data_IF_051262455118
#
_entry.id   IF_051262455118
#
_cell.length_a   1.000
_cell.length_b   1.000
_cell.length_c   1.000
_cell.angle_alpha   90.00
_cell.angle_beta   90.00
_cell.angle_gamma   90.00
#
_symmetry.space_group_name_H-M   'P 1'
#
loop_
_entity.id
_entity.type
_entity.pdbx_description
1 polymer ?
#
# COMPACT_ATOMS: atom_id res chain seq x y z
N UNK A 1 -12.54 -9.68 -25.37
CA UNK A 1 -11.39 -9.01 -25.54
C UNK A 1 -10.35 -9.15 -24.72
N UNK A 2 -9.19 -9.67 -25.28
CA UNK A 2 -7.89 -9.50 -24.33
C UNK A 2 -6.59 -8.28 -25.16
N UNK A 3 -6.49 -7.23 -24.17
CA UNK A 3 -5.47 -6.33 -24.23
C UNK A 3 -3.99 -6.55 -23.65
N UNK A 4 -3.20 -6.59 -24.39
CA UNK A 4 -1.86 -6.91 -23.63
C UNK A 4 -1.38 -7.49 -22.84
N UNK A 5 -2.39 -8.85 -23.46
CA UNK A 5 -2.64 -10.21 -22.15
C UNK A 5 -3.39 -9.92 -20.71
N UNK A 6 -4.02 -9.13 -21.04
CA UNK A 6 -5.23 -8.90 -20.02
C UNK A 6 -6.52 -9.01 -20.56
N UNK A 7 -7.39 -9.61 -20.00
CA UNK A 7 -8.85 -9.82 -20.71
C UNK A 7 -9.70 -8.37 -20.16
N UNK A 8 -10.01 -7.83 -21.19
CA UNK A 8 -11.35 -6.36 -21.23
C UNK A 8 -12.30 -6.84 -20.75
N UNK A 9 -13.32 -6.53 -20.49
CA UNK A 9 -14.66 -6.33 -20.78
C UNK A 9 -15.68 -5.76 -20.01
N UNK A 10 -16.57 -4.96 -20.73
CA UNK A 10 -17.68 -4.27 -19.93
C UNK A 10 -17.94 -4.66 -18.78
N UNK A 11 -18.63 -6.21 -19.05
CA UNK A 11 -18.71 -6.81 -17.76
C UNK A 11 -17.77 -7.24 -16.81
N UNK A 12 -18.54 -7.33 -15.49
CA UNK A 12 -17.24 -8.20 -14.75
C UNK A 12 -16.22 -9.51 -15.41
N UNK A 13 -15.06 -9.18 -14.66
CA UNK A 13 -14.08 -10.47 -15.54
C UNK A 13 -14.49 -11.30 -14.64
N UNK A 14 -15.02 -12.93 -15.27
CA UNK A 14 -15.22 -14.04 -14.63
C UNK A 14 -14.02 -14.30 -13.96
N UNK A 15 -13.77 -15.60 -13.05
CA UNK A 15 -12.84 -15.84 -12.31
C UNK A 15 -11.57 -16.77 -13.44
N UNK A 16 -12.78 -17.45 -14.44
CA UNK A 16 -11.82 -17.85 -15.39
C UNK A 16 -10.49 -17.05 -16.14
N UNK A 17 -11.09 -15.73 -16.53
CA UNK A 17 -10.40 -14.87 -17.18
C UNK A 17 -9.21 -14.78 -16.35
N UNK A 18 -9.43 -14.54 -15.10
CA UNK A 18 -7.89 -14.13 -13.93
C UNK A 18 -7.17 -15.53 -13.98
N UNK A 19 -7.53 -16.93 -14.30
CA UNK A 19 -6.87 -17.85 -14.54
C UNK A 19 -6.20 -17.83 -15.56
N UNK A 20 -6.33 -17.73 -16.49
CA UNK A 20 -5.19 -17.41 -17.70
C UNK A 20 -3.41 -17.29 -17.14
N UNK A 21 -3.29 -16.07 -16.06
CA UNK A 21 -1.99 -15.88 -15.40
C UNK A 21 -1.39 -17.35 -14.77
N UNK A 22 -2.38 -18.22 -13.74
CA UNK A 22 -2.42 -19.20 -13.33
C UNK A 22 -1.76 -20.43 -14.50
N UNK A 23 -2.25 -20.06 -15.94
CA UNK A 23 -2.14 -21.51 -16.79
C UNK A 23 -0.60 -20.87 -17.52
N UNK A 24 -0.22 -19.76 -17.11
CA UNK A 24 0.74 -19.40 -17.89
C UNK A 24 2.04 -20.11 -17.29
N UNK A 25 1.67 -19.65 -15.96
CA UNK A 25 2.61 -19.67 -14.36
C UNK A 25 2.92 -21.33 -14.55
N UNK A 26 1.87 -22.50 -14.72
CA UNK A 26 1.91 -24.10 -14.77
C UNK A 26 2.60 -24.10 -16.33
N UNK A 27 2.70 -23.25 -17.50
CA UNK A 27 2.96 -24.04 -18.40
C UNK A 27 4.59 -23.88 -18.22
N UNK A 28 4.92 -22.97 -18.08
CA UNK A 28 6.45 -22.17 -17.33
C UNK A 28 7.13 -23.45 -16.51
N UNK A 29 6.51 -23.80 -15.50
CA UNK A 29 6.56 -24.88 -14.38
C UNK A 29 6.93 -25.83 -15.36
N UNK A 30 5.87 -26.58 -15.86
CA UNK A 30 5.95 -27.43 -16.61
C UNK A 30 7.20 -28.11 -17.17
N UNK A 31 7.30 -27.29 -18.02
CA UNK A 31 8.31 -26.87 -18.67
C UNK A 31 9.78 -26.90 -18.13
N UNK A 32 9.78 -26.96 -17.12
CA UNK A 32 11.01 -27.15 -16.10
C UNK A 32 10.51 -28.42 -15.00
N UNK A 33 9.62 -28.85 -15.42
CA UNK A 33 9.53 -30.36 -14.30
C UNK A 33 10.59 -31.54 -14.67
N UNK A 34 10.93 -31.78 -15.89
CA UNK A 34 11.93 -32.25 -16.37
C UNK A 34 13.20 -32.39 -16.70
N UNK A 35 13.25 -31.09 -15.99
CA UNK A 35 15.38 -30.89 -15.47
C UNK A 35 15.45 -31.08 -14.32
N UNK A 36 16.77 -31.82 -13.86
CA UNK A 36 17.35 -31.88 -12.84
C UNK A 36 18.42 -30.88 -12.14
N UNK A 37 16.90 -30.01 -11.94
CA UNK A 37 17.81 -28.71 -11.68
C UNK A 37 17.70 -28.55 -10.11
N UNK A 38 18.51 -27.88 -9.72
CA UNK A 38 18.74 -28.00 -7.98
C UNK A 38 17.64 -26.79 -7.44
N UNK A 39 17.56 -27.43 -5.95
CA UNK A 39 17.18 -26.38 -4.83
C UNK A 39 17.03 -24.84 -5.85
N UNK A 40 18.14 -24.49 -5.34
CA UNK A 40 18.51 -22.74 -5.66
C UNK A 40 18.21 -22.33 -7.06
N UNK A 41 18.44 -23.63 -8.02
CA UNK A 41 18.04 -23.41 -9.32
C UNK A 41 16.51 -22.90 -9.61
N UNK A 42 16.04 -23.95 -8.97
CA UNK A 42 14.51 -23.87 -8.57
C UNK A 42 13.74 -22.44 -8.05
N UNK A 43 14.43 -22.06 -7.12
CA UNK A 43 13.88 -20.64 -6.23
C UNK A 43 14.25 -19.85 -7.56
N UNK A 44 15.35 -19.52 -7.98
CA UNK A 44 15.69 -18.45 -9.34
C UNK A 44 14.72 -18.82 -10.35
N UNK A 45 14.84 -19.30 -10.58
CA UNK A 45 13.54 -19.69 -11.97
C UNK A 45 12.29 -19.48 -11.52
N UNK A 46 11.94 -19.84 -10.21
CA UNK A 46 10.41 -19.46 -9.28
C UNK A 46 10.46 -17.68 -9.20
N UNK A 47 11.86 -17.05 -8.61
CA UNK A 47 11.49 -16.00 -8.63
C UNK A 47 11.31 -14.73 -9.71
N UNK A 48 11.82 -15.36 -10.79
CA UNK A 48 12.01 -14.69 -12.24
C UNK A 48 10.13 -15.04 -12.76
N UNK A 49 9.71 -15.94 -12.55
CA UNK A 49 8.09 -16.05 -12.82
C UNK A 49 7.59 -15.07 -12.11
N UNK A 50 7.51 -15.32 -10.86
CA UNK A 50 6.46 -14.22 -9.54
C UNK A 50 6.56 -12.68 -10.15
N UNK A 51 8.09 -12.74 -10.33
CA UNK A 51 8.10 -11.20 -10.56
C UNK A 51 7.79 -10.55 -11.27
N UNK A 52 7.52 -11.21 -12.47
CA UNK A 52 7.19 -10.81 -14.01
C UNK A 52 5.92 -10.56 -14.32
N UNK A 53 5.61 -12.25 -14.46
CA UNK A 53 4.06 -12.73 -15.49
C UNK A 53 2.92 -12.40 -14.62
N UNK A 54 2.80 -11.57 -13.22
CA UNK A 54 1.58 -11.61 -12.43
C UNK A 54 1.67 -9.87 -12.62
N UNK A 55 2.81 -8.91 -12.88
CA UNK A 55 3.21 -7.73 -12.94
C UNK A 55 1.64 -6.97 -14.06
N UNK A 56 1.51 -7.72 -14.82
CA UNK A 56 0.80 -6.89 -16.17
C UNK A 56 -0.68 -7.00 -15.52
N UNK A 57 -0.97 -8.16 -15.23
CA UNK A 57 -2.47 -8.36 -14.34
C UNK A 57 -2.98 -7.60 -13.21
N UNK A 58 -1.86 -8.04 -12.25
CA UNK A 58 -1.91 -7.12 -10.94
C UNK A 58 -1.94 -6.11 -11.10
N UNK A 59 -1.45 -5.09 -11.99
CA UNK A 59 -1.70 -3.82 -12.26
C UNK A 59 -3.02 -3.01 -12.90
N UNK A 60 -3.17 -4.05 -13.65
CA UNK A 60 -4.31 -3.98 -14.80
C UNK A 60 -6.25 -4.16 -13.90
N UNK A 61 -6.00 -4.91 -13.20
CA UNK A 61 -7.15 -6.14 -12.69
C UNK A 61 -7.07 -6.32 -11.24
N UNK A 62 -8.60 -6.15 -10.76
CA UNK A 62 -8.36 -7.08 -9.60
C UNK A 62 -8.43 -8.38 -9.57
N UNK A 63 -7.69 -9.09 -8.85
CA UNK A 63 -7.60 -10.60 -8.94
C UNK A 63 -8.48 -11.05 -7.56
N UNK A 64 -8.81 -12.15 -7.75
CA UNK A 64 -9.67 -13.07 -6.56
C UNK A 64 -8.67 -13.42 -5.95
N UNK A 65 -8.82 -13.63 -4.62
CA UNK A 65 -7.89 -14.32 -3.68
C UNK A 65 -7.36 -15.72 -4.32
N UNK A 66 -8.39 -16.46 -4.81
CA UNK A 66 -8.52 -17.92 -4.61
C UNK A 66 -7.21 -17.71 -6.10
N UNK A 67 -6.96 -17.09 -7.05
CA UNK A 67 -6.56 -17.31 -8.47
C UNK A 67 -5.07 -16.65 -7.29
N UNK A 68 -4.70 -15.60 -6.99
CA UNK A 68 -3.59 -15.50 -6.29
C UNK A 68 -3.06 -17.19 -5.47
N UNK A 69 -4.09 -17.53 -4.90
CA UNK A 69 -3.58 -18.99 -3.64
C UNK A 69 -3.44 -19.48 -4.82
N UNK A 70 -3.65 -20.23 -5.86
CA UNK A 70 -3.64 -20.97 -7.09
C UNK A 70 -2.47 -20.56 -7.23
N UNK A 71 -2.09 -19.84 -7.80
CA UNK A 71 -0.70 -19.12 -8.43
C UNK A 71 -0.01 -19.90 -7.24
N UNK A 72 0.40 -19.10 -6.60
CA UNK A 72 1.14 -19.52 -4.67
C UNK A 72 0.84 -20.85 -4.64
N UNK A 73 -0.13 -21.51 -4.78
CA UNK A 73 -0.05 -23.22 -4.55
C UNK A 73 0.88 -24.19 -5.82
N UNK A 74 0.78 -23.43 -6.98
CA UNK A 74 2.02 -23.87 -8.16
C UNK A 74 3.30 -23.46 -7.72
N UNK A 75 3.87 -22.33 -6.99
CA UNK A 75 5.06 -22.32 -6.64
C UNK A 75 5.30 -22.88 -5.95
N UNK A 76 4.73 -22.92 -4.71
CA UNK A 76 4.79 -24.04 -3.65
C UNK A 76 5.50 -25.21 -3.68
N UNK A 77 3.87 -26.22 -4.98
CA UNK A 77 4.31 -27.13 -5.21
C UNK A 77 5.62 -27.19 -6.39
N UNK A 78 6.08 -26.43 -7.23
CA UNK A 78 7.14 -26.67 -8.16
C UNK A 78 8.63 -26.67 -7.00
N UNK A 79 8.81 -25.63 -5.68
CA UNK A 79 9.92 -25.45 -5.17
C UNK A 79 10.17 -26.99 -4.65
N UNK A 80 9.11 -27.47 -3.84
CA UNK A 80 9.20 -28.66 -3.02
C UNK A 80 9.38 -29.89 -3.89
N UNK A 81 8.82 -30.02 -5.38
CA UNK A 81 8.95 -31.17 -6.05
C UNK A 81 10.12 -31.75 -6.53
N UNK A 82 10.30 -32.99 -6.25
CA UNK A 82 11.63 -33.99 -6.46
C UNK A 82 11.51 -34.82 -7.81
N UNK A 83 12.26 -34.65 -9.06
CA UNK A 83 12.07 -35.36 -10.11
C UNK A 83 10.81 -35.46 -10.57
N UNK A 84 10.88 -34.29 -11.07
CA UNK A 84 9.01 -34.31 -11.39
C UNK A 84 7.85 -34.79 -10.55
N UNK A 85 8.21 -35.44 -9.44
CA UNK A 85 6.78 -35.99 -8.60
C UNK A 85 6.46 -34.94 -7.15
N UNK A 86 5.46 -35.31 -7.37
CA UNK A 86 4.43 -34.13 -6.59
C UNK A 86 4.88 -34.31 -4.98
N UNK A 87 5.09 -34.79 -4.76
CA UNK A 87 5.13 -35.30 -3.01
C UNK A 87 6.26 -35.62 -2.50
N UNK A 88 6.39 -34.32 -1.80
CA UNK A 88 7.76 -34.50 -0.24
C UNK A 88 7.09 -33.48 0.27
N UNK A 89 7.75 -33.66 1.76
CA UNK A 89 7.85 -32.79 2.63
C UNK A 89 8.26 -31.01 2.39
N UNK A 90 7.26 -30.02 3.00
CA UNK A 90 7.38 -29.07 2.82
C UNK A 90 8.57 -28.69 4.30
N UNK A 91 9.72 -28.52 3.84
CA UNK A 91 10.90 -28.20 4.95
C UNK A 91 10.62 -27.00 5.47
N UNK A 92 10.08 -25.79 4.96
CA UNK A 92 9.59 -24.69 5.42
C UNK A 92 8.79 -23.87 5.21
N UNK A 93 8.00 -23.55 5.94
CA UNK A 93 5.98 -22.77 5.92
C UNK A 93 6.26 -21.89 4.99
N UNK A 94 5.13 -21.64 4.20
CA UNK A 94 5.00 -20.95 3.00
C UNK A 94 5.53 -19.40 3.25
N UNK A 95 4.61 -19.07 4.30
CA UNK A 95 5.09 -17.83 4.93
C UNK A 95 6.51 -17.38 5.14
N UNK A 96 7.02 -18.28 5.60
CA UNK A 96 8.81 -18.09 5.91
C UNK A 96 9.42 -17.81 4.27
N UNK A 97 8.89 -18.77 3.20
CA UNK A 97 9.47 -18.60 2.15
C UNK A 97 9.41 -17.31 1.82
N UNK A 98 8.35 -16.34 1.62
CA UNK A 98 7.61 -15.42 1.36
C UNK A 98 8.44 -14.19 2.01
N UNK A 99 9.07 -14.65 3.10
CA UNK A 99 9.62 -13.82 3.75
C UNK A 99 11.31 -13.00 3.38
N UNK A 100 11.65 -11.69 3.14
CA UNK A 100 12.92 -11.59 2.80
C UNK A 100 14.21 -12.19 3.32
N UNK A 101 15.27 -12.07 2.51
CA UNK A 101 16.66 -13.08 3.22
C UNK A 101 16.74 -12.07 4.08
N UNK A 102 17.02 -10.95 4.67
CA UNK A 102 17.14 -10.53 5.81
C UNK A 102 16.54 -10.79 6.78
N UNK A 103 14.93 -11.01 6.74
CA UNK A 103 14.66 -12.26 7.69
C UNK A 103 14.06 -13.35 8.33
N UNK A 104 15.24 -13.84 7.96
CA UNK A 104 15.47 -15.86 7.59
C UNK A 104 14.60 -15.90 6.50
N UNK A 105 13.98 -15.48 6.00
CA UNK A 105 13.09 -16.26 4.36
C UNK A 105 14.03 -16.24 3.19
N UNK A 106 13.62 -16.82 2.33
CA UNK A 106 13.85 -17.50 1.12
C UNK A 106 13.65 -16.18 -0.39
N UNK A 107 12.92 -15.13 0.30
CA UNK A 107 13.27 -13.56 -0.71
C UNK A 107 11.81 -14.26 -2.11
N UNK A 108 11.27 -14.92 -1.60
CA UNK A 108 9.78 -15.21 -2.81
C UNK A 108 9.17 -14.58 -2.51
N UNK A 109 8.32 -13.66 -3.15
CA UNK A 109 7.99 -12.69 -3.49
C UNK A 109 5.87 -12.90 -3.12
N UNK A 110 5.19 -12.16 -1.93
CA UNK A 110 3.83 -12.59 -2.24
C UNK A 110 3.54 -11.81 -3.09
N UNK A 111 2.34 -12.35 -3.84
CA UNK A 111 1.36 -12.01 -4.97
C UNK A 111 0.17 -11.08 -4.03
N UNK A 112 0.06 -11.43 -3.04
CA UNK A 112 -1.48 -10.58 -1.85
C UNK A 112 -0.76 -9.55 -1.70
N UNK A 113 0.39 -9.38 -1.01
CA UNK A 113 1.06 -8.23 -0.66
C UNK A 113 1.53 -7.28 -1.94
N UNK A 114 1.46 -7.91 -3.31
CA UNK A 114 2.87 -7.09 -4.72
C UNK A 114 1.07 -6.40 -4.90
N UNK A 115 0.05 -6.80 -5.50
CA UNK A 115 -1.17 -6.61 -5.43
C UNK A 115 -1.25 -5.09 -4.79
N UNK A 116 -1.57 -4.95 -3.26
CA UNK A 116 -1.94 -4.14 -2.48
C UNK A 116 -0.83 -3.31 -2.87
N UNK A 117 0.68 -3.33 -2.69
CA UNK A 117 1.65 -2.62 -3.25
C UNK A 117 1.90 -1.78 -4.65
N UNK A 118 0.87 -2.53 -6.05
CA UNK A 118 1.10 -1.52 -7.22
C UNK A 118 -0.32 -0.70 -7.02
N UNK A 119 -1.40 -1.10 -6.36
CA UNK A 119 -2.29 -0.45 -6.33
C UNK A 119 -2.17 1.08 -5.36
N UNK A 120 -1.18 0.83 -4.72
CA UNK A 120 -0.73 1.79 -3.44
C UNK A 120 0.11 3.24 -4.08
N UNK A 121 0.94 2.67 -5.18
CA UNK A 121 1.66 3.58 -5.70
C UNK A 121 0.82 4.32 -6.47
N UNK A 122 -0.48 4.20 -6.69
CA UNK A 122 -2.12 5.00 -6.94
C UNK A 122 -2.52 5.91 -6.66
N UNK A 123 -2.52 5.27 -4.80
CA UNK A 123 -3.08 6.43 -3.70
C UNK A 123 -2.51 7.69 -3.72
N UNK A 124 -1.60 8.28 -4.08
CA UNK A 124 -0.61 9.72 -3.75
C UNK A 124 -1.52 10.60 -4.89
N UNK A 125 -1.27 10.42 -5.83
CA UNK A 125 -1.74 11.03 -7.31
C UNK A 125 -3.34 11.28 -7.00
N UNK A 126 -4.03 10.25 -6.47
CA UNK A 126 -5.60 10.40 -6.13
C UNK A 126 -5.42 11.38 -5.17
N UNK A 127 -5.19 11.58 -4.04
CA UNK A 127 -5.12 12.14 -2.88
C UNK A 127 -4.78 13.56 -3.02
N UNK A 128 -3.72 13.50 -3.64
CA UNK A 128 -3.17 14.92 -4.24
C UNK A 128 -4.01 15.47 -5.04
N UNK A 129 -4.89 15.10 -6.00
CA UNK A 129 -5.89 15.87 -6.87
C UNK A 129 -4.94 16.11 -7.90
N UNK A 130 -3.73 15.44 -8.50
CA UNK A 130 -3.18 15.32 -9.52
C UNK A 130 -4.06 15.38 -11.07
N UNK A 131 -3.57 16.19 -11.72
CA UNK A 131 -4.05 16.43 -13.25
C UNK A 131 -4.31 15.62 -14.17
N UNK A 132 -3.60 14.10 -13.97
CA UNK A 132 -3.56 12.79 -14.49
C UNK A 132 -5.11 12.16 -14.70
N UNK A 133 -5.19 11.75 -15.89
CA UNK A 133 -6.67 11.03 -16.32
C UNK A 133 -7.11 10.06 -15.33
N UNK A 134 -6.66 9.39 -14.69
CA UNK A 134 -6.86 8.43 -13.94
C UNK A 134 -7.20 9.03 -12.26
N UNK A 135 -6.53 9.95 -12.00
CA UNK A 135 -6.79 10.88 -10.74
C UNK A 135 -8.14 11.56 -10.51
N UNK A 136 -8.09 12.45 -12.20
CA UNK A 136 -9.58 12.63 -12.32
C UNK A 136 -10.43 12.05 -12.53
N UNK A 137 -10.44 11.18 -13.28
CA UNK A 137 -12.20 10.10 -12.81
C UNK A 137 -12.57 9.64 -11.78
N UNK A 138 -11.07 9.21 -11.16
CA UNK A 138 -11.39 8.94 -9.37
C UNK A 138 -12.51 9.92 -8.56
N UNK A 139 -11.96 10.98 -9.11
CA UNK A 139 -12.26 12.59 -8.15
C UNK A 139 -13.89 12.51 -8.85
N UNK A 140 -13.98 12.73 -9.87
CA UNK A 140 -15.44 12.87 -10.36
C UNK A 140 -16.51 11.65 -9.49
N UNK A 141 -15.70 10.79 -9.59
CA UNK A 141 -16.65 9.16 -9.07
C UNK A 141 -16.71 9.67 -7.37
N UNK A 142 -15.85 9.65 -6.27
CA UNK A 142 -15.65 9.77 -4.99
C UNK A 142 -14.83 10.80 -4.83
N UNK A 143 -15.63 12.19 -5.14
CA UNK A 143 -14.80 13.19 -4.47
C UNK A 143 -15.65 13.60 -2.99
N UNK A 144 -14.64 13.80 -2.31
CA UNK A 144 -14.59 14.02 -0.83
C UNK A 144 -14.29 12.56 -0.20
N UNK A 145 -13.70 11.65 -0.79
CA UNK A 145 -12.91 10.70 -0.02
C UNK A 145 -11.72 11.38 1.21
N UNK A 146 -11.66 10.69 2.64
CA UNK A 146 -10.83 10.82 3.12
C UNK A 146 -10.34 9.07 3.80
N UNK A 147 -9.36 9.24 3.64
CA UNK A 147 -8.56 8.13 4.02
C UNK A 147 -8.89 7.51 5.52
N UNK A 148 -9.05 8.50 6.38
CA UNK A 148 -9.18 8.17 7.78
C UNK A 148 -10.97 8.48 8.24
N UNK A 149 -11.77 9.12 7.10
CA UNK A 149 -13.33 8.99 7.40
C UNK A 149 -13.56 8.83 6.27
N UNK A 150 -13.59 7.01 5.41
CA UNK A 150 -14.17 6.87 4.41
C UNK A 150 -15.40 6.90 4.72
N UNK A 151 -16.25 7.07 3.14
CA UNK A 151 -17.89 7.08 3.02
C UNK A 151 -17.80 5.49 2.98
N UNK A 152 -18.97 4.83 3.16
CA UNK A 152 -19.27 3.29 3.46
C UNK A 152 -19.13 2.71 1.96
N UNK A 153 -18.45 1.47 2.74
CA UNK A 153 -17.75 0.70 1.53
C UNK A 153 -18.93 0.14 -0.20
N UNK A 154 -20.19 0.58 0.47
CA UNK A 154 -21.39 -0.40 -0.46
C UNK A 154 -21.03 0.42 -1.90
N UNK A 155 -20.87 1.79 -1.42
CA UNK A 155 -21.50 2.78 -2.58
C UNK A 155 -19.19 2.23 -3.92
N UNK A 156 -18.38 1.78 -3.15
CA UNK A 156 -17.20 1.58 -3.84
C UNK A 156 -17.63 0.32 -4.92
N UNK A 157 -16.37 0.85 -6.18
CA UNK A 157 -16.54 0.17 -7.21
C UNK A 157 -15.55 -0.88 -6.88
N UNK A 158 -15.71 -2.00 -7.30
CA UNK A 158 -14.72 -3.23 -6.77
C UNK A 158 -12.76 -2.68 -6.78
N UNK A 159 -12.53 -2.05 -8.18
CA UNK A 159 -11.35 -1.20 -8.39
C UNK A 159 -10.80 -0.22 -7.28
N UNK A 160 -12.35 0.62 -6.92
CA UNK A 160 -11.76 1.64 -6.00
C UNK A 160 -11.78 0.90 -4.47
N UNK A 161 -12.51 -0.29 -4.05
CA UNK A 161 -12.17 -1.13 -2.92
C UNK A 161 -10.81 -1.90 -2.72
N UNK A 162 -10.30 -1.95 -3.77
CA UNK A 162 -8.71 -2.73 -3.79
C UNK A 162 -8.02 -1.09 -3.40
N UNK A 163 -7.98 0.03 -4.17
CA UNK A 163 -7.15 1.45 -3.66
C UNK A 163 -7.97 1.58 -2.06
N UNK A 164 -9.11 1.60 -1.89
CA UNK A 164 -9.17 1.74 -0.67
C UNK A 164 -8.91 0.86 0.51
N UNK A 165 -8.97 -0.70 0.08
CA UNK A 165 -8.12 -1.33 1.10
C UNK A 165 -6.59 -1.04 0.89
N UNK A 166 -6.04 -0.76 0.12
CA UNK A 166 -4.47 -0.31 0.35
C UNK A 166 -4.25 0.63 1.03
N UNK A 167 -5.10 1.88 0.78
CA UNK A 167 -5.48 2.99 1.60
C UNK A 167 -5.50 2.33 3.39
N UNK A 168 -6.67 1.88 3.78
CA UNK A 168 -6.22 1.45 4.97
C UNK A 168 -5.00 0.84 5.31
N UNK A 169 -4.69 0.06 4.81
CA UNK A 169 -3.67 -0.52 5.36
C UNK A 169 -1.95 0.14 5.24
N UNK A 170 -1.90 1.49 4.68
CA UNK A 170 -1.25 2.33 4.32
C UNK A 170 -1.54 3.67 5.05
N UNK A 171 -2.80 3.65 5.97
CA UNK A 171 -2.78 5.17 6.47
C UNK A 171 -1.96 5.15 7.22
N UNK A 172 -1.37 4.86 8.77
CA UNK A 172 -0.55 4.95 9.24
C UNK A 172 0.58 5.65 8.59
N UNK A 173 1.38 5.36 7.33
CA UNK A 173 1.99 5.67 7.08
C UNK A 173 2.25 6.74 5.98
N UNK A 174 1.29 7.27 5.62
CA UNK A 174 0.45 8.68 5.00
C UNK A 174 0.51 9.91 5.77
N UNK A 175 0.82 10.70 5.38
CA UNK A 175 0.89 12.06 6.36
C UNK A 175 0.69 13.43 5.34
N UNK A 176 0.12 14.41 5.55
CA UNK A 176 0.08 15.60 4.87
C UNK A 176 1.22 16.59 5.02
N UNK A 177 2.27 16.49 4.06
CA UNK A 177 3.19 17.61 3.72
C UNK A 177 2.35 18.92 3.91
N UNK A 178 2.74 19.61 4.97
CA UNK A 178 2.40 21.42 4.82
C UNK A 178 3.02 22.35 3.43
N UNK A 179 2.59 22.56 2.95
CA UNK A 179 2.55 23.96 1.44
C UNK A 179 1.64 25.36 2.06
N UNK A 180 0.93 25.73 1.85
CA UNK A 180 0.09 26.57 2.91
C UNK A 180 -0.84 26.26 3.64
N UNK A 181 -1.31 25.27 3.87
CA UNK A 181 -1.81 24.90 5.36
C UNK A 181 -3.58 25.06 4.78
N UNK A 182 -3.29 25.82 3.60
CA UNK A 182 -4.94 26.22 3.39
C UNK A 182 -6.10 24.86 3.31
N UNK A 183 -5.66 23.71 2.61
CA UNK A 183 -6.15 22.66 2.55
C UNK A 183 -6.10 21.38 3.54
N UNK A 184 -5.26 21.56 4.40
CA UNK A 184 -5.12 20.97 5.72
C UNK A 184 -6.18 21.40 6.78
N UNK A 185 -7.15 20.05 7.20
CA UNK A 185 -7.84 20.17 8.30
C UNK A 185 -6.94 19.86 9.40
N UNK A 186 -7.04 20.46 10.56
CA UNK A 186 -6.36 20.81 11.53
C UNK A 186 -6.38 19.54 12.34
N UNK A 187 -8.00 18.92 12.48
CA UNK A 187 -7.99 17.87 13.33
C UNK A 187 -8.29 16.50 12.32
N UNK A 188 -8.43 16.69 11.49
CA UNK A 188 -8.83 15.51 10.82
C UNK A 188 -7.93 14.94 9.55
N UNK A 189 -6.81 15.77 9.43
CA UNK A 189 -5.49 15.26 8.46
C UNK A 189 -4.57 14.76 9.48
N UNK A 190 -3.64 13.82 9.04
CA UNK A 190 -2.39 13.55 9.95
C UNK A 190 -1.13 14.47 9.38
N UNK A 191 -1.02 15.48 9.59
CA UNK A 191 0.05 16.35 9.26
C UNK A 191 0.87 16.41 10.49
N UNK A 192 0.83 16.67 12.25
CA UNK A 192 1.69 16.66 12.75
C UNK A 192 1.95 15.41 13.29
N UNK A 193 1.34 14.21 13.35
CA UNK A 193 1.50 12.80 13.77
C UNK A 193 1.29 11.74 12.49
N UNK A 194 1.22 10.77 12.57
CA UNK A 194 0.72 9.64 12.09
C UNK A 194 -0.65 9.45 12.19
N UNK A 195 -1.07 9.80 13.34
CA UNK A 195 -2.62 9.71 13.22
C UNK A 195 -3.20 11.26 13.28
N UNK A 196 -4.18 11.59 13.05
CA UNK A 196 -5.23 12.94 13.24
C UNK A 196 -5.29 13.58 14.64
N UNK A 197 -5.35 14.54 14.67
CA UNK A 197 -5.19 15.13 16.46
C UNK A 197 -6.11 14.91 17.05
N UNK A 198 -7.71 14.58 16.87
CA UNK A 198 -8.70 14.16 16.98
C UNK A 198 -9.33 12.28 17.45
N UNK A 199 -7.94 11.65 17.25
CA UNK A 199 -7.55 10.21 17.33
C UNK A 199 -6.23 10.21 18.63
N UNK A 200 -5.73 11.57 19.19
CA UNK A 200 -5.13 11.41 20.00
C UNK A 200 -5.71 11.22 21.23
N UNK A 201 -5.26 10.29 22.33
CA UNK A 201 -5.43 9.84 23.59
C UNK A 201 -5.26 11.25 24.64
N UNK A 202 -4.40 12.09 24.19
CA UNK A 202 -4.31 13.38 24.51
C UNK A 202 -5.65 14.24 25.17
N UNK A 203 -5.83 15.14 26.35
CA UNK A 203 -6.86 16.26 26.82
C UNK A 203 -5.86 17.73 25.58
N UNK A 204 -7.12 17.57 24.97
CA UNK A 204 -6.84 19.41 23.86
C UNK A 204 -7.90 20.11 24.89
N UNK A 205 -7.18 21.58 25.02
CA UNK A 205 -8.47 22.24 25.38
C UNK A 205 -9.38 22.69 24.25
N UNK A 206 -11.18 21.76 25.09
CA UNK A 206 -12.52 22.03 23.81
C UNK A 206 -12.28 23.67 23.60
N UNK A 207 -12.22 24.97 24.34
CA UNK A 207 -12.21 26.40 23.93
C UNK A 207 -11.51 26.68 22.73
N UNK A 208 -10.47 26.22 22.59
CA UNK A 208 -9.56 26.68 21.87
C UNK A 208 -8.98 25.63 20.47
N UNK A 209 -9.66 24.85 20.56
CA UNK A 209 -10.04 23.88 19.46
C UNK A 209 -10.79 24.65 18.53
N UNK A 210 -12.14 25.30 19.25
CA UNK A 210 -13.29 25.52 18.26
C UNK A 210 -12.69 26.73 17.66
N UNK A 211 -11.54 27.12 17.73
CA UNK A 211 -10.74 29.14 17.15
C UNK A 211 -10.46 28.24 15.98
N UNK A 212 -9.54 27.24 15.73
CA UNK A 212 -8.65 26.52 14.71
C UNK A 212 -9.69 25.32 14.01
N UNK A 213 -9.33 25.43 12.55
CA UNK A 213 -9.91 24.67 12.02
C UNK A 213 -9.00 24.42 10.73
N UNK A 214 -8.11 25.49 10.34
CA UNK A 214 -6.98 24.93 9.09
C UNK A 214 -5.55 24.97 9.54
N UNK A 215 -4.60 24.45 9.61
CA UNK A 215 -2.95 24.72 9.98
C UNK A 215 -2.84 26.21 9.53
N UNK A 216 -3.23 26.42 7.89
CA UNK A 216 -3.08 27.57 8.01
C UNK A 216 -3.08 29.23 8.70
N UNK A 217 -3.78 28.61 9.96
CA UNK A 217 -4.04 29.68 10.99
C UNK A 217 -3.10 29.59 11.79
N UNK A 218 -2.02 28.77 12.05
CA UNK A 218 -0.65 28.52 12.59
C UNK A 218 0.13 29.06 12.15
N UNK A 219 0.13 29.72 10.63
CA UNK A 219 1.08 30.20 10.31
C UNK A 219 1.20 31.60 9.52
N UNK A 220 1.96 32.62 10.36
CA UNK A 220 2.28 33.91 10.14
C UNK A 220 3.87 34.57 9.15
N UNK A 221 3.50 35.02 8.55
CA UNK A 221 4.86 35.34 7.72
C UNK A 221 5.92 34.60 7.43
N UNK A 222 5.56 33.23 7.00
CA UNK A 222 5.65 31.80 6.17
C UNK A 222 6.51 31.25 7.54
N UNK A 223 6.26 31.58 8.82
CA UNK A 223 6.95 31.06 10.35
C UNK A 223 5.56 30.31 11.11
N UNK A 224 6.09 29.27 11.79
CA UNK A 224 4.93 28.98 12.53
C UNK A 224 4.60 30.11 13.88
N UNK A 225 3.61 29.88 13.95
CA UNK A 225 2.82 30.60 14.96
C UNK A 225 3.16 30.45 16.59
N UNK A 226 4.47 30.72 17.19
CA UNK A 226 4.56 29.71 18.46
C UNK A 226 3.61 29.84 19.65
N UNK A 227 3.27 31.09 20.08
CA UNK A 227 2.65 31.53 20.45
C UNK A 227 1.09 30.43 20.59
N UNK A 228 0.48 30.58 19.31
CA UNK A 228 -0.73 29.94 18.93
C UNK A 228 -0.46 28.63 19.24
N UNK A 229 0.58 27.75 18.90
CA UNK A 229 0.57 26.60 19.12
C UNK A 229 1.37 26.17 20.77
N UNK A 230 1.69 26.92 21.54
CA UNK A 230 2.08 27.12 22.59
C UNK A 230 0.47 26.90 23.48
N UNK A 231 -0.22 27.91 23.20
CA UNK A 231 -1.28 27.77 23.93
C UNK A 231 -2.25 26.38 23.47
N UNK A 232 -2.07 25.87 22.22
CA UNK A 232 -2.90 25.09 21.33
C UNK A 232 -2.46 23.58 22.23
N UNK A 233 -0.92 23.12 21.89
CA UNK A 233 -0.53 22.14 22.50
C UNK A 233 0.45 22.03 23.89
N UNK A 234 0.88 22.84 24.26
CA UNK A 234 2.18 23.38 25.28
C UNK A 234 3.60 23.03 24.86
N UNK A 235 4.13 23.18 25.90
CA UNK A 235 5.68 23.09 25.66
C UNK A 235 5.98 21.88 24.92
N UNK A 236 5.63 21.00 25.36
CA UNK A 236 5.75 19.29 24.99
C UNK A 236 5.62 19.20 22.84
N UNK A 237 5.19 20.06 22.74
CA UNK A 237 4.71 19.60 21.50
C UNK A 237 5.66 20.56 20.50
N UNK A 238 5.87 21.72 20.80
CA UNK A 238 6.63 22.96 20.07
C UNK A 238 8.25 22.42 19.38
N UNK A 239 8.89 21.11 20.01
CA UNK A 239 10.27 20.46 19.45
C UNK A 239 9.30 19.67 17.79
N UNK A 240 8.40 19.55 18.25
CA UNK A 240 7.74 18.79 16.70
C UNK A 240 7.71 19.95 15.36
N UNK A 241 7.11 21.07 16.03
CA UNK A 241 7.05 22.12 14.76
C UNK A 241 8.50 23.03 14.61
N UNK A 242 9.87 22.97 15.32
CA UNK A 242 11.23 23.27 15.03
C UNK A 242 11.35 22.32 13.93
N UNK A 243 11.21 20.81 14.00
CA UNK A 243 11.31 19.77 13.33
C UNK A 243 10.62 19.62 11.77
N UNK A 244 9.79 20.37 11.80
CA UNK A 244 9.04 20.35 10.55
C UNK A 244 9.40 21.90 9.36
N UNK A 245 9.40 20.56 8.04
CA UNK A 245 9.85 22.12 7.03
C UNK A 245 8.85 23.09 6.77
N UNK A 246 8.95 23.89 6.43
CA UNK A 246 8.24 25.09 6.26
C UNK A 246 8.76 25.35 5.08
N UNK A 247 7.99 25.12 3.39
CA UNK A 247 8.46 25.51 2.33
C UNK A 247 8.44 27.63 2.12
N UNK A 248 9.83 27.76 2.08
CA UNK A 248 9.96 29.62 1.64
C UNK A 248 9.29 29.70 0.59
N UNK A 249 8.78 29.05 -0.49
CA UNK A 249 7.77 29.72 -1.50
C UNK A 249 6.59 28.55 -1.42
N UNK A 250 5.44 29.73 -1.69
CA UNK A 250 4.55 28.93 -1.23
C UNK A 250 3.95 28.02 -2.21
N UNK A 251 3.64 26.89 -1.57
CA UNK A 251 3.88 25.85 -2.15
C UNK A 251 2.06 25.03 -2.10
N UNK A 252 1.58 24.19 -2.52
CA UNK A 252 0.34 23.27 -1.93
C UNK A 252 0.88 22.31 -1.59
N UNK A 253 -0.35 21.69 -0.28
CA UNK A 253 -0.52 21.12 0.29
C UNK A 253 -0.48 19.56 -0.61
N UNK A 254 0.33 18.08 0.29
CA UNK A 254 0.68 16.97 -0.62
C UNK A 254 0.88 15.95 0.76
N UNK A 255 -0.22 15.24 0.39
CA UNK A 255 -0.49 13.77 1.05
C UNK A 255 1.37 13.01 0.37
N UNK A 256 1.85 12.68 1.33
CA UNK A 256 3.05 11.71 1.18
C UNK A 256 3.36 10.83 1.94
N UNK A 257 4.15 9.74 1.39
CA UNK A 257 4.43 8.72 2.28
C UNK A 257 5.64 8.36 2.99
N UNK A 258 5.67 8.85 4.60
CA UNK A 258 6.79 9.54 5.40
C UNK A 258 7.24 10.59 4.78
N UNK A 259 8.02 11.31 5.35
CA UNK A 259 8.26 12.88 5.44
C UNK A 259 8.94 13.23 4.26
N UNK A 260 9.99 12.07 3.90
CA UNK A 260 10.88 12.27 3.17
C UNK A 260 11.22 10.79 1.76
N UNK A 261 10.49 10.27 1.64
CA UNK A 261 10.18 8.95 1.16
C UNK A 261 9.07 8.99 -0.13
N UNK A 262 9.16 8.90 -1.35
CA UNK A 262 8.45 8.59 -2.51
C UNK A 262 7.76 7.39 -2.19
N UNK A 263 6.54 7.10 -2.33
CA UNK A 263 5.34 6.29 -2.53
C UNK A 263 6.14 5.26 -3.71
N UNK A 264 6.66 4.24 -3.63
CA UNK A 264 7.15 3.33 -4.52
C UNK A 264 6.25 2.38 -4.15
N UNK A 265 6.20 1.26 -5.26
CA UNK A 265 5.96 -0.36 -5.08
C UNK A 265 6.49 -1.12 -3.87
N UNK A 266 8.13 -0.94 -4.35
CA UNK A 266 8.91 -1.44 -3.36
C UNK A 266 8.75 -0.76 -1.81
N UNK A 267 8.99 0.71 -1.35
CA UNK A 267 8.44 0.86 -0.48
C UNK A 267 7.33 0.43 0.55
N UNK A 268 6.22 0.29 -0.70
CA UNK A 268 5.30 -0.32 -0.12
C UNK A 268 4.99 -1.56 0.26
N UNK A 269 5.55 -2.50 -0.65
CA UNK A 269 5.83 -3.65 -0.35
C UNK A 269 6.45 -4.21 0.96
N UNK A 270 7.33 -3.32 0.93
CA UNK A 270 8.41 -3.76 1.98
C UNK A 270 7.67 -3.35 3.67
N UNK A 271 7.20 -2.20 3.47
CA UNK A 271 6.36 -1.84 4.85
C UNK A 271 5.20 -3.02 4.97
N UNK A 272 4.60 -2.85 4.54
CA UNK A 272 3.51 -4.33 4.18
C UNK A 272 4.10 -5.42 4.78
N UNK A 273 4.87 -6.69 4.40
CA UNK A 273 6.11 -7.45 4.69
C UNK A 273 5.85 -7.73 6.02
N UNK A 274 6.62 -6.28 6.94
CA UNK A 274 7.29 -6.16 7.83
C UNK A 274 5.77 -6.17 9.15
N UNK A 275 4.89 -5.33 8.39
CA UNK A 275 3.61 -5.59 9.27
C UNK A 275 2.83 -6.91 9.30
N UNK A 276 3.06 -7.84 8.52
CA UNK A 276 2.23 -8.61 8.47
C UNK A 276 3.37 -9.67 9.12
N UNK A 277 4.96 -9.57 8.89
CA UNK A 277 5.53 -10.86 9.80
C UNK A 277 5.45 -10.23 11.49
N UNK A 278 5.86 -8.66 11.28
CA UNK A 278 5.47 -8.72 13.17
C UNK A 278 3.69 -9.28 13.45
N UNK A 279 2.65 -9.44 12.89
CA UNK A 279 1.26 -9.38 13.28
C UNK A 279 1.51 -11.21 13.58
N UNK A 280 2.27 -12.05 12.42
CA UNK A 280 2.26 -13.48 12.90
C UNK A 280 3.16 -13.56 13.92
N UNK A 281 4.56 -13.16 13.97
CA UNK A 281 5.16 -13.45 15.20
C UNK A 281 4.57 -13.16 16.82
N UNK A 282 3.44 -12.31 17.28
CA UNK A 282 2.77 -11.71 18.40
C UNK A 282 1.59 -13.10 18.37
N UNK A 283 0.94 -13.35 17.50
CA UNK A 283 -0.06 -14.94 17.45
C UNK A 283 1.26 -16.31 17.85
N UNK A 284 2.22 -16.34 18.02
CA UNK A 284 2.78 -17.47 18.32
C UNK A 284 3.67 -17.45 19.46
N UNK A 285 3.84 -16.42 20.24
CA UNK A 285 4.19 -15.89 21.26
C UNK A 285 2.76 -15.39 22.58
#
# INVERSE_FOLDING_TARGET
MKYLGASISPKKLSKSHQEAMVHKAMARIDGWAGKEISRAGKMVLLNSVMRSLPMHTLSSSWINEGVIDKFQGLARSYLWSFKGKKKRFHLIGWNKVLLRKNSGGLGVKDLGIMRHSIHAKRILPFLNKERNIWSKMLLNKYDGYHPWYPKSNKSFSRSFKCIHNAIQMLKEGLRVRIGNGTRVDMWKDPWLSNLPINLWSTYLNMEIISRFNRVSQLIKNNSWDYDSILDLFGEHHLINFDLMYLPKRKTKDKWVWSVNEELSCKVTYNYLAEKQFKTEENKVS
#
